data_IF_540420559081
#
_entry.id   IF_540420559081
#
_cell.length_a   1.000
_cell.length_b   1.000
_cell.length_c   1.000
_cell.angle_alpha   90.00
_cell.angle_beta   90.00
_cell.angle_gamma   90.00
#
_symmetry.space_group_name_H-M   'P 1'
#
loop_
_entity.id
_entity.type
_entity.pdbx_description
1 polymer ?
#
# COMPACT_ATOMS: atom_id res chain seq x y z
N UNK A 1 -2.92 8.96 -19.43
CA UNK A 1 -1.72 7.68 -19.80
C UNK A 1 -2.75 7.18 -21.01
N UNK A 2 -2.40 7.55 -22.29
CA UNK A 2 -2.80 6.40 -23.33
C UNK A 2 -2.79 5.28 -22.98
N UNK A 3 -3.88 4.41 -23.42
CA UNK A 3 -3.89 2.86 -23.15
C UNK A 3 -4.23 2.32 -24.06
N UNK A 4 -4.21 0.87 -24.36
CA UNK A 4 -4.78 0.08 -25.36
C UNK A 4 -5.88 -0.67 -24.80
N UNK A 5 -7.16 -0.56 -25.80
CA UNK A 5 -8.50 -1.59 -25.17
C UNK A 5 -7.88 -2.56 -25.29
N UNK A 6 -7.55 -3.10 -26.50
CA UNK A 6 -7.75 -4.35 -26.69
C UNK A 6 -6.44 -5.27 -25.42
N UNK A 7 -5.84 -4.58 -25.04
CA UNK A 7 -5.00 -5.48 -24.16
C UNK A 7 -5.70 -4.87 -22.88
N UNK A 8 -5.97 -4.07 -22.40
CA UNK A 8 -7.27 -4.03 -21.40
C UNK A 8 -8.30 -5.34 -21.34
N UNK A 9 -8.29 -5.02 -22.42
CA UNK A 9 -10.03 -6.07 -22.44
C UNK A 9 -9.28 -7.45 -22.44
N UNK A 10 -8.25 -8.05 -22.75
CA UNK A 10 -7.51 -9.24 -23.10
C UNK A 10 -6.99 -9.79 -21.49
N UNK A 11 -6.61 -8.68 -20.84
CA UNK A 11 -6.14 -9.06 -19.53
C UNK A 11 -6.52 -8.71 -18.29
N UNK A 12 -7.72 -8.27 -18.39
CA UNK A 12 -8.41 -7.93 -17.21
C UNK A 12 -10.01 -7.97 -17.29
N UNK A 13 -10.80 -9.18 -16.40
CA UNK A 13 -11.79 -9.44 -16.35
C UNK A 13 -12.80 -7.89 -15.94
N UNK A 14 -12.30 -7.18 -15.27
CA UNK A 14 -12.80 -5.83 -14.92
C UNK A 14 -12.81 -4.96 -15.97
N UNK A 15 -11.87 -4.44 -17.08
CA UNK A 15 -11.88 -4.05 -18.08
C UNK A 15 -12.88 -4.85 -19.05
N UNK A 16 -13.06 -6.08 -19.33
CA UNK A 16 -13.49 -6.70 -20.08
C UNK A 16 -14.99 -6.70 -19.90
N UNK A 17 -15.46 -6.65 -18.53
CA UNK A 17 -17.02 -6.35 -18.18
C UNK A 17 -17.30 -4.83 -18.42
N UNK A 18 -16.54 -4.06 -18.27
CA UNK A 18 -16.36 -2.40 -18.41
C UNK A 18 -16.97 -2.65 -19.73
N UNK A 19 -15.83 -2.37 -20.68
CA UNK A 19 -15.95 -2.48 -22.11
C UNK A 19 -17.05 -3.18 -22.57
N UNK A 20 -17.70 -4.08 -22.42
CA UNK A 20 -18.79 -4.84 -23.02
C UNK A 20 -19.93 -4.06 -22.68
N UNK A 21 -20.44 -3.23 -21.34
CA UNK A 21 -21.28 -2.76 -20.70
C UNK A 21 -21.15 -0.81 -21.10
N UNK A 22 -20.07 -1.01 -21.53
CA UNK A 22 -20.16 0.51 -22.15
C UNK A 22 -19.25 0.90 -23.42
N UNK A 23 -19.78 1.02 -25.10
CA UNK A 23 -19.13 1.19 -26.18
C UNK A 23 -18.56 2.67 -25.84
N UNK A 24 -18.89 3.49 -24.91
CA UNK A 24 -18.54 4.72 -25.15
C UNK A 24 -16.59 4.98 -25.35
N UNK A 25 -16.49 5.84 -26.25
CA UNK A 25 -14.98 5.87 -26.31
C UNK A 25 -14.62 7.11 -25.20
N UNK A 26 -15.51 7.33 -24.61
CA UNK A 26 -14.82 8.12 -23.56
C UNK A 26 -13.81 8.17 -22.61
N UNK A 27 -12.76 9.05 -22.48
CA UNK A 27 -11.96 9.43 -21.56
C UNK A 27 -12.44 9.03 -20.25
N UNK A 28 -11.97 7.92 -19.34
CA UNK A 28 -12.04 7.58 -18.13
C UNK A 28 -11.74 8.11 -16.92
N UNK A 29 -11.82 9.20 -16.29
CA UNK A 29 -11.58 9.92 -15.39
C UNK A 29 -10.54 9.00 -14.48
N UNK A 30 -9.77 9.60 -13.99
CA UNK A 30 -8.80 8.34 -13.64
C UNK A 30 -8.44 9.28 -12.42
N UNK A 31 -8.54 10.29 -12.35
CA UNK A 31 -7.97 11.61 -11.09
C UNK A 31 -8.05 11.59 -9.95
N UNK A 32 -9.12 10.70 -9.51
CA UNK A 32 -9.22 10.14 -8.01
C UNK A 32 -7.95 8.76 -7.50
N UNK A 33 -7.07 8.46 -8.55
CA UNK A 33 -6.46 7.09 -7.94
C UNK A 33 -4.89 8.31 -8.17
N UNK A 34 -4.28 7.31 -7.18
CA UNK A 34 -2.58 7.45 -7.08
C UNK A 34 -2.29 7.07 -8.93
N UNK A 35 -1.28 8.14 -8.86
CA UNK A 35 -1.34 7.79 -10.59
C UNK A 35 0.19 7.16 -10.47
N UNK A 36 0.78 6.48 -9.72
CA UNK A 36 2.04 5.88 -9.58
C UNK A 36 1.29 4.54 -9.47
N UNK A 37 0.94 4.62 -8.62
CA UNK A 37 -0.18 2.60 -8.56
C UNK A 37 -0.98 2.56 -9.74
N UNK A 38 -1.75 3.54 -10.30
CA UNK A 38 -2.51 2.86 -11.35
C UNK A 38 -1.62 2.92 -12.97
N UNK A 39 -0.31 3.47 -12.80
CA UNK A 39 1.10 3.30 -13.87
C UNK A 39 1.25 1.37 -13.49
N UNK A 40 1.11 1.35 -12.27
CA UNK A 40 2.00 -0.18 -11.56
C UNK A 40 1.43 -0.97 -12.06
N UNK A 41 -0.41 -0.79 -12.17
CA UNK A 41 -1.55 -1.56 -11.87
C UNK A 41 -1.52 -1.81 -13.44
N UNK A 42 -1.66 -1.43 -14.30
CA UNK A 42 -1.33 -0.92 -15.49
C UNK A 42 -0.18 -2.20 -16.66
N UNK A 43 0.96 -1.74 -15.64
CA UNK A 43 2.14 -2.76 -15.76
C UNK A 43 1.99 -4.04 -15.51
N UNK A 44 1.52 -4.07 -14.91
CA UNK A 44 0.66 -5.96 -14.38
C UNK A 44 0.11 -6.54 -15.72
N UNK A 45 -0.99 -5.32 -16.07
CA UNK A 45 -2.02 -5.73 -17.01
C UNK A 45 -1.19 -6.22 -18.39
N UNK A 46 -0.29 -5.42 -18.82
CA UNK A 46 0.74 -5.45 -20.22
C UNK A 46 1.90 -6.84 -19.82
N UNK A 47 2.11 -7.14 -18.21
CA UNK A 47 2.75 -8.08 -18.32
C UNK A 47 4.13 -7.67 -18.43
N UNK A 48 4.60 -6.44 -18.32
CA UNK A 48 5.64 -5.59 -18.18
C UNK A 48 6.27 -5.31 -16.85
N UNK A 49 7.76 -4.69 -16.81
CA UNK A 49 8.53 -4.76 -15.26
C UNK A 49 7.58 -3.36 -14.68
N UNK A 50 7.17 -3.69 -13.57
CA UNK A 50 6.98 -2.40 -12.83
C UNK A 50 7.62 -1.52 -12.47
N UNK A 51 7.46 -0.44 -12.04
CA UNK A 51 8.01 1.05 -11.58
C UNK A 51 8.49 0.68 -10.34
N UNK A 52 9.85 0.76 -9.71
CA UNK A 52 10.42 1.05 -8.84
C UNK A 52 8.52 2.22 -7.81
N UNK A 53 8.42 1.75 -6.97
CA UNK A 53 7.59 2.78 -6.15
C UNK A 53 7.82 1.99 -4.22
N UNK A 54 7.23 3.25 -3.98
CA UNK A 54 7.45 2.77 -2.15
C UNK A 54 6.59 2.37 -1.76
N UNK A 55 6.57 1.80 -0.82
CA UNK A 55 5.26 1.36 -0.09
C UNK A 55 4.30 1.85 -0.12
N UNK A 56 3.99 2.96 0.54
CA UNK A 56 2.82 4.17 0.10
C UNK A 56 2.31 3.29 -1.18
N UNK A 57 2.89 3.97 -2.28
CA UNK A 57 1.79 3.49 -3.31
C UNK A 57 1.85 2.29 -3.74
N UNK A 58 2.46 1.18 -3.23
CA UNK A 58 2.52 -0.57 -3.75
C UNK A 58 1.10 -0.63 -3.06
N UNK A 59 0.48 -0.38 -1.92
CA UNK A 59 -0.68 -0.09 -0.67
C UNK A 59 -1.40 0.48 -1.76
N UNK A 60 -1.53 1.34 -1.94
CA UNK A 60 -2.63 2.17 -3.32
C UNK A 60 -2.61 1.63 -4.18
N UNK A 61 -1.88 0.40 -4.99
CA UNK A 61 -1.67 -0.50 -5.74
C UNK A 61 -2.58 -2.08 -5.50
N UNK A 62 -2.30 -2.33 -4.42
CA UNK A 62 -3.05 -3.35 -4.03
C UNK A 62 -4.63 -3.44 -3.45
N UNK A 63 -4.76 -2.39 -3.08
CA UNK A 63 -6.41 -1.18 -2.92
C UNK A 63 -6.98 -1.31 -4.21
N UNK A 64 -6.38 -0.90 -5.04
CA UNK A 64 -6.78 -0.94 -6.81
C UNK A 64 -6.83 -2.01 -7.47
N UNK A 65 -6.01 -2.86 -7.19
CA UNK A 65 -6.10 -4.50 -8.00
C UNK A 65 -7.34 -5.22 -7.21
N UNK A 66 -7.26 -5.08 -5.53
CA UNK A 66 -8.91 -5.37 -4.47
C UNK A 66 -9.93 -4.92 -5.76
N UNK A 67 -9.80 -3.86 -5.69
CA UNK A 67 -11.31 -3.34 -6.23
C UNK A 67 -11.54 -3.87 -7.35
N UNK A 68 -10.72 -3.75 -8.62
CA UNK A 68 -11.09 -4.35 -9.72
C UNK A 68 -11.31 -6.26 -9.78
N UNK A 69 -11.13 -6.63 -8.54
CA UNK A 69 -10.61 -8.09 -8.46
C UNK A 69 -10.03 -8.72 -9.03
N UNK A 70 -8.63 -7.86 -9.55
CA UNK A 70 -8.15 -8.69 -10.20
C UNK A 70 -6.73 -9.44 -8.99
N UNK A 71 -7.40 -10.55 -8.69
CA UNK A 71 -6.82 -11.10 -7.85
C UNK A 71 -5.61 -11.74 -7.63
N UNK A 72 -4.96 -12.02 -8.81
CA UNK A 72 -3.37 -12.34 -9.23
C UNK A 72 -2.34 -10.86 -9.06
N UNK A 73 -3.04 -10.22 -8.94
CA UNK A 73 -2.29 -8.80 -8.82
C UNK A 73 -2.29 -8.65 -7.77
N UNK A 74 -3.01 -8.61 -6.80
CA UNK A 74 -3.85 -8.80 -5.49
C UNK A 74 -2.36 -8.92 -4.43
N UNK A 75 -2.79 -9.95 -5.05
CA UNK A 75 -1.84 -11.95 -3.92
C UNK A 75 -0.06 -11.12 -4.16
N UNK A 76 0.02 -11.11 -5.78
CA UNK A 76 1.54 -10.35 -6.13
C UNK A 76 2.18 -9.33 -5.18
N UNK A 77 0.73 -8.63 -5.49
CA UNK A 77 1.62 -7.08 -4.71
C UNK A 77 1.72 -6.95 -3.13
N UNK A 78 0.37 -7.96 -2.51
CA UNK A 78 0.22 -7.99 -0.87
C UNK A 78 1.98 -9.18 -0.77
N UNK A 79 2.01 -10.20 -1.40
CA UNK A 79 3.39 -10.84 -1.16
C UNK A 79 4.23 -9.94 -0.91
N UNK A 80 4.86 -8.69 -2.00
CA UNK A 80 5.56 -7.93 -1.89
C UNK A 80 5.47 -6.91 -0.61
N UNK A 81 4.22 -6.49 -0.34
CA UNK A 81 4.49 -5.77 0.96
C UNK A 81 4.83 -6.41 1.63
N UNK A 82 3.70 -7.16 2.11
CA UNK A 82 4.62 -8.15 3.25
C UNK A 82 5.91 -8.52 3.28
N UNK A 83 6.90 -9.14 2.10
CA UNK A 83 8.11 -9.23 2.89
C UNK A 83 8.97 -7.92 2.89
N UNK A 84 8.44 -6.97 2.62
CA UNK A 84 8.94 -5.18 2.72
C UNK A 84 8.55 -4.57 4.00
N UNK A 85 7.90 -5.10 5.22
CA UNK A 85 7.44 -4.99 6.47
C UNK A 85 8.84 -5.00 6.95
N UNK A 86 8.75 -4.06 7.58
CA UNK A 86 10.50 -3.18 8.50
C UNK A 86 10.31 -2.73 9.35
N UNK A 87 11.13 -2.53 10.56
CA UNK A 87 10.87 -1.57 11.73
C UNK A 87 11.02 -0.15 11.06
N UNK A 88 11.37 0.17 9.59
CA UNK A 88 11.38 1.69 9.22
C UNK A 88 10.23 2.17 8.60
N UNK A 89 9.47 0.90 7.90
CA UNK A 89 8.12 1.75 7.57
C UNK A 89 7.01 1.04 8.55
N UNK A 90 7.05 -0.12 9.05
CA UNK A 90 5.71 -0.83 9.67
C UNK A 90 5.09 0.33 9.75
N UNK A 91 4.76 1.63 10.90
CA UNK A 91 3.87 2.26 11.40
C UNK A 91 3.38 2.95 10.07
N UNK A 92 4.32 3.50 9.09
CA UNK A 92 3.45 4.05 7.94
C UNK A 92 2.35 3.03 7.20
N UNK A 93 3.35 2.06 7.46
CA UNK A 93 2.16 1.01 6.23
C UNK A 93 0.86 0.56 7.35
N UNK A 94 1.22 0.54 8.57
CA UNK A 94 -0.12 0.68 9.51
C UNK A 94 -1.18 1.44 9.03
N UNK A 95 -0.72 3.02 9.54
CA UNK A 95 -1.77 3.76 9.02
C UNK A 95 -2.38 4.45 7.67
N UNK A 96 -1.60 3.72 6.74
CA UNK A 96 -1.81 3.81 5.28
C UNK A 96 -3.19 2.23 5.37
N UNK A 97 -2.84 0.95 5.89
CA UNK A 97 -3.39 0.13 5.93
C UNK A 97 -5.12 0.99 6.78
N UNK A 98 -4.89 0.69 7.75
CA UNK A 98 -6.07 1.57 8.45
C UNK A 98 -7.09 2.85 7.08
N UNK A 99 -6.60 3.59 7.06
CA UNK A 99 -7.10 4.72 6.33
C UNK A 99 -7.45 3.66 4.69
N UNK A 100 -6.82 3.00 4.33
CA UNK A 100 -7.49 2.34 3.26
C UNK A 100 -8.41 1.77 3.31
N UNK A 101 -8.50 0.93 5.09
CA UNK A 101 -9.32 -0.31 5.08
C UNK A 101 -8.99 -1.81 4.51
N UNK A 102 -7.56 -1.62 4.30
CA UNK A 102 -6.94 -3.14 4.43
C UNK A 102 -6.77 -4.10 5.15
N UNK A 103 -7.88 -4.50 5.59
CA UNK A 103 -7.43 -5.38 6.58
C UNK A 103 -6.55 -6.55 7.18
N UNK A 104 -6.19 -7.13 5.63
CA UNK A 104 -5.35 -8.13 5.78
C UNK A 104 -3.79 -7.33 6.02
N UNK A 105 -3.45 -6.48 5.55
CA UNK A 105 -2.34 -5.86 5.69
C UNK A 105 -2.39 -5.13 6.90
N UNK A 106 -2.90 -5.09 7.66
CA UNK A 106 -3.03 -3.87 8.73
C UNK A 106 -3.60 -5.76 9.85
N UNK A 107 -3.22 -6.69 9.56
CA UNK A 107 -2.94 -7.82 10.19
C UNK A 107 -1.98 -8.29 10.39
N UNK A 108 -0.79 -8.05 9.12
CA UNK A 108 0.22 -8.20 8.95
C UNK A 108 1.60 -7.75 9.62
N UNK A 109 0.95 -5.99 9.33
CA UNK A 109 1.48 -5.11 10.08
C UNK A 109 1.63 -4.97 11.82
N UNK A 110 0.47 -5.50 12.04
CA UNK A 110 0.12 -5.96 14.04
C UNK A 110 0.85 -7.58 14.31
N UNK A 111 1.14 -8.31 13.63
CA UNK A 111 1.82 -9.14 13.70
C UNK A 111 3.51 -8.94 13.75
N UNK A 112 3.75 -8.58 13.28
CA UNK A 112 5.02 -7.67 12.80
C UNK A 112 5.44 -6.88 14.23
N UNK A 113 4.98 -6.06 14.58
CA UNK A 113 4.78 -5.55 15.54
C UNK A 113 4.80 -6.26 16.95
N UNK A 114 3.86 -6.93 16.76
CA UNK A 114 3.47 -8.24 18.51
C UNK A 114 4.93 -9.16 17.86
N UNK A 115 5.62 -9.31 17.36
CA UNK A 115 6.88 -10.27 17.27
C UNK A 115 7.97 -9.69 18.43
N UNK A 116 8.29 -11.04 19.12
CA UNK A 116 9.59 -10.58 20.30
C UNK A 116 10.29 -9.72 19.98
N UNK A 117 10.90 -10.33 19.00
CA UNK A 117 12.14 -9.67 18.03
C UNK A 117 11.96 -8.14 18.00
N UNK A 118 10.94 -7.60 17.33
CA UNK A 118 10.58 -6.28 17.33
C UNK A 118 10.56 -5.62 18.44
N UNK A 119 9.95 -6.32 19.67
CA UNK A 119 9.52 -5.63 20.51
C UNK A 119 10.67 -5.16 21.69
N UNK A 120 11.46 -6.61 21.46
CA UNK A 120 13.01 -6.36 22.28
C UNK A 120 13.55 -5.47 21.77
N UNK A 121 14.19 -5.10 20.26
CA UNK A 121 14.33 -3.90 19.88
C UNK A 121 14.41 -2.89 20.09
N UNK A 122 12.89 -2.97 20.15
CA UNK A 122 11.80 -1.16 20.80
C UNK A 122 12.35 -1.08 22.36
N UNK A 123 12.58 -2.13 23.20
CA UNK A 123 13.22 -1.87 24.64
C UNK A 123 13.91 -1.41 25.04
N UNK A 124 15.36 -1.81 23.87
CA UNK A 124 16.67 -1.78 24.07
C UNK A 124 16.96 -0.42 23.45
N UNK A 125 16.13 0.05 22.33
CA UNK A 125 16.39 1.06 21.75
C UNK A 125 15.25 2.48 22.95
N UNK A 126 14.43 2.36 23.58
CA UNK A 126 13.87 2.97 24.55
C UNK A 126 15.42 2.65 25.75
N UNK A 127 15.84 2.14 26.06
CA UNK A 127 16.80 1.71 27.38
C UNK A 127 17.53 2.79 27.43
N UNK A 128 18.30 2.88 25.65
CA UNK A 128 20.11 3.94 25.56
C UNK A 128 19.29 4.88 24.99
N UNK A 129 18.19 5.12 25.45
CA UNK A 129 17.58 6.61 24.80
C UNK A 129 16.50 7.56 25.74
N UNK A 130 16.56 6.49 26.71
CA UNK A 130 15.42 6.95 27.98
C UNK A 130 15.86 8.57 28.78
N UNK A 131 17.10 9.64 28.23
CA UNK A 131 17.51 10.78 28.74
C UNK A 131 16.60 11.34 27.80
N UNK A 132 16.42 11.23 26.14
CA UNK A 132 15.85 12.07 25.65
C UNK A 132 14.57 11.73 25.64
N UNK A 133 13.99 10.43 25.78
CA UNK A 133 12.49 10.34 26.10
C UNK A 133 11.87 10.69 27.29
N UNK A 134 12.82 11.31 28.57
CA UNK A 134 12.18 11.90 29.81
C UNK A 134 12.33 13.50 29.38
N UNK A 135 13.07 13.88 28.28
CA UNK A 135 13.01 15.39 27.85
C UNK A 135 12.30 15.62 27.19
N UNK A 136 11.47 15.04 26.21
CA UNK A 136 10.22 15.03 25.09
C UNK A 136 8.89 15.24 25.84
N UNK A 137 8.92 13.90 27.28
CA UNK A 137 7.56 14.08 27.84
C UNK A 137 7.98 15.38 28.95
N UNK A 138 8.88 16.27 29.59
CA UNK A 138 9.28 17.29 29.77
C UNK A 138 8.41 18.29 29.30
N UNK A 139 8.74 18.12 27.59
CA UNK A 139 8.34 19.23 26.53
C UNK A 139 6.89 19.48 26.76
N UNK A 140 6.25 18.05 26.73
CA UNK A 140 4.88 17.37 26.31
C UNK A 140 4.16 17.73 27.06
N UNK A 141 4.68 18.02 28.34
CA UNK A 141 3.64 18.26 29.50
C UNK A 141 3.51 19.69 30.04
N UNK A 142 4.68 20.47 29.54
CA UNK A 142 4.82 21.65 29.59
C UNK A 142 4.06 22.59 28.82
N UNK A 143 4.12 21.80 27.13
CA UNK A 143 3.13 22.01 26.25
C UNK A 143 1.09 22.07 26.53
N UNK A 144 0.82 21.30 27.50
CA UNK A 144 -0.50 21.38 27.80
C UNK A 144 -1.17 22.03 29.49
N UNK A 145 -0.28 23.24 29.89
CA UNK A 145 -0.21 24.18 30.99
C UNK A 145 -0.30 25.17 30.56
#
# INVERSE_FOLDING_TARGET
MPVHRCVLHSSSSYFKKLFSESISHAVMDMSSYNPLAYRGFLQYLYKISIIEMECGDMIDLYVLATSYKEDWIAADVFSKLKSSISPDNVLRLLDKAKATKSTELELECHKFINAPEFKKSLLEFASENMDLLTEILRVFSKSRS
#
